data_IF_635778421081
#
_entry.id   IF_635778421081
#
_cell.length_a   1.000
_cell.length_b   1.000
_cell.length_c   1.000
_cell.angle_alpha   90.00
_cell.angle_beta   90.00
_cell.angle_gamma   90.00
#
_symmetry.space_group_name_H-M   'P 1'
#
loop_
_entity.id
_entity.type
_entity.pdbx_description
1 polymer ?
#
# COMPACT_ATOMS: atom_id res chain seq x y z
N UNK A 1 -7.44 -6.07 56.83
CA UNK A 1 -7.42 -4.79 56.81
C UNK A 1 -5.99 -4.20 55.29
N UNK A 2 -5.15 -4.87 55.13
CA UNK A 2 -4.11 -5.02 54.32
C UNK A 2 -4.40 -5.83 52.75
N UNK A 3 -5.26 -6.61 52.51
CA UNK A 3 -5.53 -6.65 51.52
C UNK A 3 -6.96 -6.00 50.62
N UNK A 4 -7.49 -5.24 50.90
CA UNK A 4 -8.21 -3.96 50.49
C UNK A 4 -7.30 -3.12 50.37
N UNK A 5 -6.27 -2.46 50.64
CA UNK A 5 -5.64 -1.18 50.11
C UNK A 5 -5.00 -1.91 48.92
N UNK A 6 -4.38 -2.78 48.59
CA UNK A 6 -3.82 -3.34 47.62
C UNK A 6 -4.71 -3.65 46.46
N UNK A 7 -5.85 -4.55 46.53
CA UNK A 7 -7.04 -4.59 45.56
C UNK A 7 -7.60 -3.10 44.79
N UNK A 8 -7.20 -1.51 45.51
CA UNK A 8 -7.64 -0.48 45.01
C UNK A 8 -7.00 0.24 44.92
N UNK A 9 -5.47 -0.11 44.79
CA UNK A 9 -4.03 0.12 43.97
C UNK A 9 -4.26 -0.87 43.07
N UNK A 10 -4.50 -1.95 42.62
CA UNK A 10 -4.50 -2.52 41.57
C UNK A 10 -5.65 -2.02 40.85
N UNK A 11 -6.58 -1.66 41.16
CA UNK A 11 -7.43 -1.04 40.27
C UNK A 11 -6.82 0.58 40.11
N UNK A 12 -6.65 0.86 40.48
CA UNK A 12 -6.61 2.21 40.26
C UNK A 12 -5.13 2.41 39.05
N UNK A 13 -3.98 0.94 38.96
CA UNK A 13 -3.19 1.08 38.23
C UNK A 13 -4.29 0.58 36.91
N UNK A 14 -4.80 0.10 36.67
CA UNK A 14 -5.28 -0.73 35.54
C UNK A 14 -6.68 0.27 35.00
N UNK A 15 -7.19 1.32 35.51
CA UNK A 15 -7.54 2.77 35.12
C UNK A 15 -6.81 3.94 34.56
N UNK A 16 -5.56 3.62 35.09
CA UNK A 16 -4.64 4.44 34.70
C UNK A 16 -4.01 3.87 33.31
N UNK A 17 -3.59 2.51 33.35
CA UNK A 17 -3.34 1.82 31.89
C UNK A 17 -4.59 2.36 31.09
N UNK A 18 -5.70 1.86 31.06
CA UNK A 18 -6.84 1.89 30.39
C UNK A 18 -6.77 3.40 30.10
N UNK A 19 -6.54 4.32 30.67
CA UNK A 19 -6.54 6.16 29.99
C UNK A 19 -5.16 6.18 29.21
N UNK A 20 -4.52 5.93 29.70
CA UNK A 20 -3.21 5.59 28.59
C UNK A 20 -3.46 5.61 27.47
N UNK A 21 -4.20 4.07 27.20
CA UNK A 21 -3.96 3.38 26.14
C UNK A 21 -5.46 3.97 25.40
N UNK A 22 -6.50 4.45 26.08
CA UNK A 22 -7.55 4.94 24.85
C UNK A 22 -7.17 6.82 24.84
N UNK A 23 -5.91 7.31 25.92
CA UNK A 23 -5.35 8.90 25.13
C UNK A 23 -4.57 8.46 24.16
N UNK A 24 -3.80 7.28 23.72
CA UNK A 24 -2.65 7.11 22.68
C UNK A 24 -3.55 6.57 21.44
N UNK A 25 -4.42 5.90 22.06
CA UNK A 25 -5.66 5.44 20.57
C UNK A 25 -5.90 6.49 20.09
N UNK A 26 -6.56 7.77 20.78
CA UNK A 26 -7.68 8.74 20.30
C UNK A 26 -6.48 9.73 19.56
N UNK A 27 -5.14 9.90 20.31
CA UNK A 27 -4.33 10.85 19.68
C UNK A 27 -3.70 9.83 18.33
N UNK A 28 -3.39 8.86 18.15
CA UNK A 28 -3.25 8.15 16.96
C UNK A 28 -4.17 8.37 15.84
N UNK A 29 -5.72 7.92 16.14
CA UNK A 29 -7.33 8.35 15.46
C UNK A 29 -7.18 9.90 15.13
N UNK A 30 -6.74 11.32 15.72
CA UNK A 30 -6.70 12.38 15.44
C UNK A 30 -5.40 12.66 14.15
N UNK A 31 -4.33 11.72 14.50
CA UNK A 31 -3.43 11.56 13.23
C UNK A 31 -3.65 11.57 11.81
N UNK A 32 -4.55 10.20 12.20
CA UNK A 32 -5.36 9.52 11.04
C UNK A 32 -6.19 10.33 10.44
N UNK A 33 -7.39 11.59 10.99
CA UNK A 33 -7.92 12.18 11.09
C UNK A 33 -7.53 13.46 9.84
N UNK A 34 -6.39 13.81 10.47
CA UNK A 34 -5.78 14.82 9.80
C UNK A 34 -5.10 14.88 8.46
N UNK A 35 -4.57 13.50 8.47
CA UNK A 35 -4.00 13.27 7.22
C UNK A 35 -5.02 12.83 6.45
N UNK A 36 -6.45 12.42 6.47
CA UNK A 36 -7.50 11.99 5.58
C UNK A 36 -8.30 13.41 5.69
N UNK A 37 -8.25 14.39 6.32
CA UNK A 37 -8.95 15.64 6.01
C UNK A 37 -7.50 16.27 4.84
N UNK A 38 -6.65 16.41 5.11
CA UNK A 38 -5.55 17.02 4.37
C UNK A 38 -5.30 15.85 2.82
N UNK A 39 -5.54 15.06 2.33
CA UNK A 39 -5.43 13.96 1.84
C UNK A 39 -6.77 13.78 0.71
N UNK A 40 -7.87 15.20 0.85
CA UNK A 40 -9.22 14.90 0.30
C UNK A 40 -9.03 14.07 -1.57
N UNK A 41 -10.28 13.41 -0.91
CA UNK A 41 -10.31 11.88 -1.83
C UNK A 41 -9.79 12.16 -3.35
N UNK A 42 -9.50 12.95 -4.19
CA UNK A 42 -9.20 12.95 -5.36
C UNK A 42 -7.70 13.34 -5.32
N UNK A 43 -6.95 13.95 -4.39
CA UNK A 43 -5.26 14.20 -4.37
C UNK A 43 -5.01 12.74 -4.37
N UNK A 44 -5.76 12.10 -2.93
CA UNK A 44 -5.23 10.63 -2.57
C UNK A 44 -4.89 9.78 -3.74
N UNK A 45 -6.06 9.85 -4.53
CA UNK A 45 -6.33 8.95 -5.77
C UNK A 45 -5.66 8.96 -6.65
N UNK A 46 -4.93 10.46 -7.24
CA UNK A 46 -3.68 10.82 -8.15
C UNK A 46 -2.15 10.56 -7.01
N UNK A 47 -2.25 11.22 -5.77
CA UNK A 47 -1.01 10.55 -5.22
C UNK A 47 -1.17 9.27 -5.27
N UNK A 48 -1.89 8.54 -4.99
CA UNK A 48 -1.85 6.73 -4.72
C UNK A 48 -1.30 6.23 -6.54
N UNK A 49 -1.86 7.16 -7.16
CA UNK A 49 -1.79 6.58 -9.07
C UNK A 49 -0.28 7.13 -9.22
N UNK A 50 0.45 8.04 -8.32
CA UNK A 50 1.52 8.48 -8.89
C UNK A 50 2.72 8.16 -7.76
N UNK A 51 2.82 6.96 -7.93
CA UNK A 51 4.25 6.65 -6.59
C UNK A 51 5.38 7.20 -7.59
N UNK A 52 5.81 7.82 -6.78
CA UNK A 52 7.57 8.55 -7.26
C UNK A 52 8.36 7.30 -7.18
N UNK A 53 8.34 6.62 -8.11
CA UNK A 53 9.53 5.83 -8.37
C UNK A 53 10.78 6.46 -9.33
N UNK A 54 12.00 5.84 -9.19
CA UNK A 54 12.36 6.33 -9.96
C UNK A 54 12.45 6.06 -11.73
N UNK A 55 12.94 6.76 -12.55
CA UNK A 55 12.52 6.72 -13.72
C UNK A 55 12.47 5.15 -14.61
N UNK A 56 13.54 4.88 -14.29
CA UNK A 56 14.32 3.86 -15.27
C UNK A 56 13.15 2.54 -14.70
N UNK A 57 12.52 2.53 -13.31
CA UNK A 57 11.64 1.70 -12.99
C UNK A 57 10.46 1.86 -13.74
N UNK A 58 9.53 3.10 -13.70
CA UNK A 58 8.54 3.45 -14.47
C UNK A 58 9.08 2.98 -15.77
N UNK A 59 9.89 3.20 -16.17
CA UNK A 59 9.98 2.58 -17.54
C UNK A 59 9.68 0.71 -17.63
N UNK A 60 10.17 0.12 -16.78
CA UNK A 60 10.17 -1.33 -16.48
C UNK A 60 8.86 -1.69 -16.11
N UNK A 61 8.27 -0.98 -15.62
CA UNK A 61 7.10 -1.76 -14.53
C UNK A 61 6.31 -0.33 -14.42
N UNK A 62 6.07 0.68 -14.89
CA UNK A 62 5.04 1.47 -14.99
C UNK A 62 3.66 0.94 -15.94
N UNK A 63 3.91 0.76 -17.01
CA UNK A 63 2.04 0.10 -17.69
C UNK A 63 1.64 -0.76 -16.50
N UNK A 64 2.18 -1.58 -15.75
CA UNK A 64 1.81 -2.42 -14.81
C UNK A 64 1.40 -1.51 -13.35
N UNK A 65 1.93 -0.73 -13.01
CA UNK A 65 2.00 0.06 -11.98
C UNK A 65 0.57 1.09 -12.22
N UNK A 66 0.85 1.48 -13.45
CA UNK A 66 -0.64 2.94 -13.55
C UNK A 66 -1.99 2.24 -13.84
N UNK A 67 -1.89 1.00 -14.29
CA UNK A 67 -2.91 -0.13 -14.42
C UNK A 67 -3.56 -0.73 -12.88
N UNK A 68 -2.96 -0.50 -12.06
CA UNK A 68 -2.69 -1.38 -10.64
C UNK A 68 -4.18 -0.53 -9.60
N UNK A 69 -5.36 -0.48 -10.19
CA UNK A 69 -6.43 0.30 -9.59
C UNK A 69 -6.97 -1.39 -8.90
N UNK A 70 -7.76 -0.55 -7.41
CA UNK A 70 -8.08 -1.71 -6.52
C UNK A 70 -9.35 -1.99 -7.11
N UNK A 71 -9.88 -1.96 -7.86
CA UNK A 71 -11.09 -2.01 -8.96
C UNK A 71 -11.43 -4.04 -9.08
N UNK A 72 -10.71 -4.57 -9.26
CA UNK A 72 -10.90 -5.75 -9.02
C UNK A 72 -11.58 -6.10 -7.74
N UNK A 73 -12.58 -6.86 -7.34
CA UNK A 73 -13.29 -7.78 -6.46
C UNK A 73 -12.19 -9.12 -6.46
N UNK A 74 -11.27 -9.22 -5.62
CA UNK A 74 -10.20 -10.32 -5.92
C UNK A 74 -10.39 -10.98 -4.61
N UNK A 75 -10.27 -12.93 -5.03
CA UNK A 75 -9.96 -13.47 -4.17
C UNK A 75 -8.97 -13.71 -3.24
N UNK A 76 -8.88 -14.31 -1.83
CA UNK A 76 -8.15 -14.33 -1.00
C UNK A 76 -6.95 -15.52 -1.91
N UNK A 77 -7.53 -16.06 -2.72
CA UNK A 77 -6.56 -16.70 -3.41
C UNK A 77 -6.00 -16.62 -4.49
N UNK A 78 -6.62 -15.62 -5.51
CA UNK A 78 -6.15 -14.53 -6.37
C UNK A 78 -4.92 -13.95 -5.61
N UNK A 79 -5.18 -13.49 -5.07
CA UNK A 79 -4.02 -12.34 -3.74
C UNK A 79 -2.63 -13.73 -3.68
N UNK A 80 -2.95 -14.63 -3.17
CA UNK A 80 -1.79 -15.22 -3.02
C UNK A 80 -1.70 -16.18 -4.32
N UNK A 81 -2.06 -15.94 -5.17
CA UNK A 81 -1.11 -16.23 -6.38
C UNK A 81 -0.35 -14.81 -7.15
N UNK A 82 -1.11 -13.73 -6.92
CA UNK A 82 -0.75 -12.04 -7.46
C UNK A 82 0.59 -12.25 -6.77
N UNK A 83 0.94 -12.31 -5.29
CA UNK A 83 1.87 -12.46 -4.59
C UNK A 83 2.98 -13.18 -5.16
N UNK A 84 2.78 -14.56 -5.43
CA UNK A 84 4.04 -15.44 -5.48
C UNK A 84 3.78 -14.89 -7.50
N UNK A 85 3.61 -14.56 -8.03
CA UNK A 85 3.63 -14.39 -9.38
C UNK A 85 4.53 -12.89 -9.60
N UNK A 86 4.79 -12.00 -8.24
CA UNK A 86 4.68 -10.63 -8.93
C UNK A 86 6.27 -11.03 -7.90
N UNK A 87 6.67 -11.72 -6.71
CA UNK A 87 7.82 -12.46 -6.26
C UNK A 87 8.63 -12.83 -7.32
N UNK A 88 7.90 -13.57 -8.02
CA UNK A 88 9.03 -14.83 -9.36
C UNK A 88 9.46 -13.81 -10.31
N UNK A 89 8.27 -12.52 -11.00
CA UNK A 89 8.64 -11.74 -11.52
C UNK A 89 10.02 -10.18 -10.70
N UNK A 90 9.96 -10.22 -9.56
CA UNK A 90 10.85 -9.56 -9.45
C UNK A 90 12.49 -10.56 -9.54
N UNK A 91 12.22 -11.71 -9.05
CA UNK A 91 13.59 -12.07 -9.23
C UNK A 91 13.82 -12.47 -10.66
N UNK A 92 13.12 -12.50 -11.64
CA UNK A 92 13.41 -12.64 -12.74
C UNK A 92 13.95 -11.99 -13.88
N UNK A 93 13.36 -10.43 -13.27
CA UNK A 93 13.57 -9.26 -14.11
C UNK A 93 15.23 -8.93 -12.91
N UNK A 94 15.59 -9.33 -11.98
CA UNK A 94 16.88 -9.61 -11.23
C UNK A 94 18.03 -10.54 -11.94
N UNK A 95 17.31 -11.35 -12.61
CA UNK A 95 17.94 -12.56 -13.52
C UNK A 95 18.16 -12.02 -14.47
N UNK A 96 17.27 -11.42 -15.28
CA UNK A 96 18.25 -10.91 -17.05
C UNK A 96 18.50 -10.07 -16.86
N UNK A 97 19.40 -9.03 -16.00
CA UNK A 97 19.99 -8.32 -15.61
C UNK A 97 21.51 -8.71 -15.25
N UNK A 98 21.74 -9.75 -14.47
CA UNK A 98 22.43 -10.53 -14.12
C UNK A 98 22.49 -11.72 -15.00
N UNK A 99 23.08 -11.86 -16.14
CA UNK A 99 22.86 -13.52 -16.78
C UNK A 99 23.45 -14.58 -16.61
N UNK A 100 24.35 -14.28 -16.00
CA UNK A 100 25.75 -14.90 -15.68
C UNK A 100 26.70 -15.01 -16.89
N UNK A 101 27.44 -16.48 -16.98
CA UNK A 101 28.47 -16.34 -17.75
C UNK A 101 28.32 -16.85 -19.05
N UNK A 102 26.84 -17.28 -19.12
CA UNK A 102 26.41 -18.15 -20.55
C UNK A 102 25.26 -17.49 -21.20
N UNK A 103 24.15 -16.51 -20.29
CA UNK A 103 23.01 -15.79 -21.18
C UNK A 103 24.06 -14.46 -21.62
N UNK A 104 24.30 -14.48 -22.28
CA UNK A 104 25.59 -13.40 -23.40
C UNK A 104 25.01 -13.21 -24.91
N UNK A 105 25.35 -11.96 -25.43
CA UNK A 105 24.63 -11.29 -26.75
C UNK A 105 23.45 -11.76 -26.92
N UNK A 106 22.96 -12.31 -28.75
CA UNK A 106 21.82 -12.61 -28.79
C UNK A 106 20.69 -13.35 -27.97
N UNK A 107 21.11 -14.51 -27.05
CA UNK A 107 21.02 -15.11 -25.90
C UNK A 107 20.19 -14.33 -24.88
N UNK A 108 20.94 -13.15 -24.72
CA UNK A 108 20.79 -11.92 -23.53
C UNK A 108 19.45 -10.89 -24.29
N UNK A 109 19.74 -10.40 -25.51
CA UNK A 109 18.65 -9.80 -26.52
C UNK A 109 17.09 -10.59 -25.96
N UNK A 110 17.50 -11.97 -26.56
CA UNK A 110 16.34 -12.92 -26.45
C UNK A 110 15.81 -12.82 -24.82
N UNK A 111 16.14 -12.83 -23.90
CA UNK A 111 16.42 -13.39 -22.82
C UNK A 111 15.48 -11.91 -22.51
N UNK A 112 15.92 -10.67 -22.79
CA UNK A 112 15.27 -9.25 -22.41
C UNK A 112 14.08 -9.07 -22.97
N UNK A 113 13.66 -9.70 -24.54
CA UNK A 113 12.58 -9.38 -25.14
C UNK A 113 13.33 -8.21 -26.05
N UNK A 114 14.34 -7.75 -26.48
CA UNK A 114 14.87 -7.06 -26.87
C UNK A 114 15.36 -6.93 -28.56
N UNK A 115 15.71 -8.23 -28.87
CA UNK A 115 16.30 -9.04 -30.12
C UNK A 115 15.25 -8.37 -31.56
N UNK A 116 14.53 -7.76 -30.96
CA UNK A 116 14.12 -7.36 -32.16
C UNK A 116 13.52 -6.05 -32.25
N UNK A 117 14.01 -5.05 -31.21
CA UNK A 117 13.75 -3.47 -30.86
C UNK A 117 14.94 -2.86 -31.49
N UNK A 118 15.49 -2.43 -32.24
CA UNK A 118 16.53 -1.84 -32.58
C UNK A 118 16.83 -0.66 -32.27
N UNK A 119 15.77 0.01 -31.53
CA UNK A 119 15.85 1.24 -30.40
C UNK A 119 16.11 0.96 -29.00
N UNK A 120 16.55 -0.53 -28.55
CA UNK A 120 16.83 -0.67 -27.33
C UNK A 120 18.03 -2.08 -27.23
N UNK A 121 18.80 -1.23 -26.25
CA UNK A 121 20.05 -2.24 -25.99
C UNK A 121 19.97 -2.92 -25.07
N UNK A 122 20.89 -4.62 -24.80
CA UNK A 122 20.57 -5.31 -23.63
C UNK A 122 21.23 -4.88 -22.69
N UNK A 123 20.39 -4.77 -21.12
CA UNK A 123 20.82 -3.97 -20.31
C UNK A 123 21.95 -4.91 -19.26
N UNK A 124 22.68 -4.65 -18.68
CA UNK A 124 23.76 -6.01 -18.16
C UNK A 124 24.20 -5.25 -16.92
N UNK A 125 23.77 -6.01 -16.03
CA UNK A 125 24.19 -5.33 -13.89
C UNK A 125 23.30 -4.90 -13.54
N UNK A 126 22.82 -4.70 -12.44
CA UNK A 126 22.18 -3.84 -11.27
C UNK A 126 22.75 -3.82 -10.44
N UNK A 127 22.84 -2.60 -9.73
CA UNK A 127 23.91 -2.57 -8.16
C UNK A 127 22.27 -3.21 -7.70
N UNK A 128 22.69 -2.94 -6.19
CA UNK A 128 22.06 -3.95 -5.29
C UNK A 128 21.28 -3.13 -4.74
N UNK A 129 21.26 -1.47 -4.72
CA UNK A 129 20.18 -0.84 -4.70
C UNK A 129 19.22 -0.65 -5.80
N UNK A 130 19.53 -0.70 -7.32
CA UNK A 130 18.23 -0.92 -8.24
C UNK A 130 17.82 -2.19 -7.98
N UNK A 131 18.31 -3.78 -7.84
CA UNK A 131 17.91 -5.19 -7.49
C UNK A 131 16.78 -4.82 -5.86
N UNK A 132 17.22 -4.33 -4.61
CA UNK A 132 16.30 -3.75 -3.75
C UNK A 132 14.86 -3.03 -4.39
N UNK A 133 15.22 -2.20 -5.10
CA UNK A 133 13.98 -1.16 -5.49
C UNK A 133 13.17 -1.93 -6.25
N UNK A 134 13.47 -3.14 -7.32
CA UNK A 134 12.73 -3.85 -8.08
C UNK A 134 11.63 -4.75 -7.19
N UNK A 135 12.57 -5.26 -6.04
CA UNK A 135 11.62 -6.24 -5.47
C UNK A 135 10.58 -5.40 -4.66
N UNK A 136 10.98 -3.95 -4.28
CA UNK A 136 9.98 -2.89 -3.24
C UNK A 136 9.16 -2.71 -4.42
N UNK A 137 9.33 -2.27 -6.03
CA UNK A 137 7.87 -1.97 -6.64
C UNK A 137 7.07 -3.40 -6.71
N UNK A 138 7.58 -4.57 -6.70
CA UNK A 138 6.87 -5.54 -6.86
C UNK A 138 5.98 -5.88 -5.61
N UNK A 139 6.75 -5.54 -4.05
CA UNK A 139 5.71 -5.37 -3.28
C UNK A 139 4.87 -4.40 -2.93
N UNK A 140 5.15 -3.04 -3.57
CA UNK A 140 4.07 -2.00 -3.28
C UNK A 140 3.00 -2.57 -4.39
N UNK A 141 3.16 -2.97 -5.52
CA UNK A 141 2.43 -3.38 -6.35
C UNK A 141 0.98 -4.96 -6.07
N UNK A 142 1.81 -5.98 -5.05
CA UNK A 142 1.47 -6.78 -4.14
C UNK A 142 0.62 -6.18 -2.97
N UNK A 143 1.12 -4.92 -2.50
CA UNK A 143 0.03 -4.56 -1.23
C UNK A 143 -0.96 -3.77 -2.31
N UNK A 144 -0.87 -3.09 -3.06
CA UNK A 144 -2.26 -2.27 -3.72
C UNK A 144 -3.25 -3.27 -4.34
N UNK A 145 -2.78 -4.57 -5.22
CA UNK A 145 -3.61 -5.58 -5.32
C UNK A 145 -4.25 -6.11 -3.92
N UNK A 146 -3.71 -6.48 -3.12
CA UNK A 146 -4.43 -6.71 -1.56
C UNK A 146 -5.60 -5.86 -1.26
N UNK A 147 -5.87 -4.34 -2.05
CA UNK A 147 -6.58 -3.29 -1.53
C UNK A 147 -8.31 -3.91 -2.72
N UNK A 148 -7.68 -4.74 -3.30
CA UNK A 148 -8.48 -5.34 -4.26
C UNK A 148 -9.53 -6.33 -3.69
N UNK A 149 -8.95 -7.28 -2.29
CA UNK A 149 -9.49 -8.47 -1.75
C UNK A 149 -10.92 -7.92 -1.24
N UNK A 150 -11.62 -8.86 -1.45
CA UNK A 150 -13.41 -8.34 -0.82
C UNK A 150 -14.01 -7.41 -1.14
N UNK A 151 -13.29 -6.63 -2.17
CA UNK A 151 -13.78 -5.05 -2.63
C UNK A 151 -13.33 -4.45 -1.27
N UNK A 152 -12.53 -4.81 -0.22
CA UNK A 152 -11.92 -3.83 0.93
C UNK A 152 -11.73 -2.67 0.50
N UNK A 153 -11.05 -2.32 -0.21
CA UNK A 153 -10.53 -0.92 -0.65
C UNK A 153 -11.34 -0.20 -1.57
N UNK A 154 -11.99 -0.97 -2.79
CA UNK A 154 -12.84 -0.17 -3.69
C UNK A 154 -14.09 0.51 -2.57
N UNK A 155 -14.71 -0.46 -1.50
CA UNK A 155 -15.84 0.09 -0.56
C UNK A 155 -15.12 1.51 0.36
N UNK A 156 -13.63 1.53 0.82
CA UNK A 156 -13.46 2.69 1.95
C UNK A 156 -13.29 3.55 0.76
N UNK A 157 -12.57 3.34 -0.58
CA UNK A 157 -12.66 4.67 -1.30
C UNK A 157 -14.06 5.08 -1.21
N UNK A 158 -15.25 4.15 -1.94
CA UNK A 158 -16.23 4.58 -1.81
C UNK A 158 -16.72 5.64 -1.10
N UNK A 159 -16.62 5.10 0.33
CA UNK A 159 -16.88 5.24 1.54
C UNK A 159 -16.63 6.46 2.02
N UNK A 160 -15.41 7.10 1.63
CA UNK A 160 -14.29 7.93 1.65
C UNK A 160 -15.10 9.05 0.93
N UNK A 161 -14.76 9.09 -0.41
CA UNK A 161 -15.45 9.94 -1.52
C UNK A 161 -17.09 10.69 -1.30
N UNK A 162 -17.54 9.45 -0.76
CA UNK A 162 -19.15 10.11 -0.21
C UNK A 162 -18.90 10.82 1.19
N UNK A 163 -18.13 10.82 1.84
CA UNK A 163 -18.73 11.15 3.41
C UNK A 163 -17.87 12.55 3.08
N UNK A 164 -16.98 12.81 2.06
CA UNK A 164 -16.44 14.15 1.69
C UNK A 164 -17.04 14.79 1.12
N UNK A 165 -17.85 14.15 0.29
CA UNK A 165 -18.90 15.20 -0.75
C UNK A 165 -20.08 15.14 0.45
N UNK A 166 -20.66 14.62 0.97
CA UNK A 166 -21.57 15.04 2.17
C UNK A 166 -21.04 15.87 2.97
N UNK A 167 -19.89 16.25 3.30
CA UNK A 167 -19.42 17.00 4.72
C UNK A 167 -19.37 18.69 3.73
N UNK A 168 -19.06 18.72 2.19
CA UNK A 168 -18.88 19.77 1.63
C UNK A 168 -20.48 20.63 1.30
N UNK A 169 -21.38 19.43 1.27
CA UNK A 169 -23.02 19.76 1.53
C UNK A 169 -23.62 20.16 2.96
N UNK A 170 -22.95 19.75 3.90
CA UNK A 170 -23.38 19.48 5.07
C UNK A 170 -22.58 20.68 6.26
N UNK A 171 -21.65 21.63 5.43
CA UNK A 171 -21.08 22.53 5.86
C UNK A 171 -22.48 23.62 6.99
N UNK A 172 -23.29 23.20 7.43
CA UNK A 172 -24.39 23.69 8.50
C UNK A 172 -24.82 22.94 9.65
N UNK A 173 -24.22 21.61 10.00
CA UNK A 173 -24.91 21.71 11.17
C UNK A 173 -23.52 20.10 11.56
N UNK A 174 -23.65 20.16 13.09
CA UNK A 174 -22.70 20.05 14.15
C UNK A 174 -22.87 18.36 13.98
N UNK A 175 -21.88 17.60 13.70
CA UNK A 175 -21.99 16.21 14.27
C UNK A 175 -21.15 14.68 13.73
N UNK A 176 -20.53 15.50 12.88
CA UNK A 176 -19.96 14.27 11.54
C UNK A 176 -18.64 13.18 11.91
N UNK A 177 -17.96 13.83 13.60
CA UNK A 177 -16.57 12.95 13.47
C UNK A 177 -16.73 11.78 13.76
N UNK A 178 -17.58 11.06 14.32
CA UNK A 178 -17.92 9.44 15.00
C UNK A 178 -18.13 8.91 13.67
N UNK A 179 -17.82 8.96 12.67
CA UNK A 179 -18.44 7.90 11.35
C UNK A 179 -16.95 7.55 10.66
N UNK A 180 -16.14 8.64 10.75
CA UNK A 180 -14.98 8.50 9.45
C UNK A 180 -13.92 7.87 10.51
N UNK A 181 -13.91 7.79 11.85
CA UNK A 181 -13.07 6.46 12.61
C UNK A 181 -13.62 4.80 12.35
N UNK A 182 -15.02 4.66 11.70
CA UNK A 182 -15.44 3.57 11.24
C UNK A 182 -15.08 3.36 10.52
N UNK A 183 -15.20 3.60 9.01
CA UNK A 183 -14.61 3.04 7.79
C UNK A 183 -12.91 3.17 8.07
N UNK A 184 -11.91 3.57 8.38
CA UNK A 184 -10.48 4.11 9.01
C UNK A 184 -10.21 2.63 9.24
N UNK A 185 -11.00 2.59 10.65
CA UNK A 185 -10.36 0.97 11.26
C UNK A 185 -10.44 -0.28 10.97
N UNK A 186 -11.81 -0.28 9.35
CA UNK A 186 -12.25 -1.66 8.76
C UNK A 186 -11.33 -1.72 7.65
N UNK A 187 -10.22 -0.64 7.46
CA UNK A 187 -9.24 -0.94 6.28
C UNK A 187 -7.84 -1.55 7.03
N UNK A 188 -7.39 -1.39 7.91
CA UNK A 188 -6.16 -1.37 9.02
C UNK A 188 -6.22 -2.63 9.81
N UNK A 189 -7.41 -3.23 10.05
CA UNK A 189 -7.56 -4.56 10.72
C UNK A 189 -7.73 -5.57 9.58
#
# INVERSE_FOLDING_TARGET
MTSEKQAREQQQRQREELQERSASSKQASRQAEQLVEETQSQEFLEEFRDADMADWIEEELGPELSQMFPIANESREDYRRHRWLNENRAERIVSEHDPGRLCRGPLLELAQGVHDRPDQAPRIGQTDQERRHVREAETAKTAMQSLGIEARGLRSVTEAVHTSRLEKTDEGDSGSSGRIRGALNKVFD
#
